data_IF_533086705019
#
_entry.id   IF_533086705019
#
_cell.length_a   1.000
_cell.length_b   1.000
_cell.length_c   1.000
_cell.angle_alpha   90.00
_cell.angle_beta   90.00
_cell.angle_gamma   90.00
#
_symmetry.space_group_name_H-M   'P 1'
#
loop_
_entity.id
_entity.type
_entity.pdbx_description
1 polymer ?
#
# COMPACT_ATOMS: atom_id res chain seq x y z
N UNK A 1 9.18 -10.04 -0.71
CA UNK A 1 8.86 -9.59 0.63
C UNK A 1 9.72 -8.29 0.30
N UNK A 2 9.53 -6.92 0.76
CA UNK A 2 10.49 -5.76 1.07
C UNK A 2 10.72 -5.65 1.84
N UNK A 3 10.29 -6.15 3.04
CA UNK A 3 11.41 -6.34 4.31
C UNK A 3 10.90 -6.53 5.71
N UNK A 4 11.79 -6.21 6.90
CA UNK A 4 11.03 -7.13 7.92
C UNK A 4 10.24 -5.76 8.93
N UNK A 5 9.26 -5.72 9.68
CA UNK A 5 8.58 -4.56 10.11
C UNK A 5 9.47 -4.41 11.71
N UNK A 6 10.00 -3.28 12.04
CA UNK A 6 10.45 -3.21 13.16
C UNK A 6 10.25 -2.16 13.83
N UNK A 7 8.55 -0.90 13.37
CA UNK A 7 8.64 -0.38 14.83
C UNK A 7 6.90 -0.18 13.77
N UNK A 8 6.36 0.64 14.64
CA UNK A 8 4.28 0.80 14.25
C UNK A 8 4.82 1.89 15.71
N UNK A 9 4.59 3.01 14.55
CA UNK A 9 4.20 4.35 15.03
C UNK A 9 3.02 5.39 14.56
N UNK A 10 2.08 4.88 15.63
CA UNK A 10 0.71 5.35 15.40
C UNK A 10 -0.32 4.86 13.70
N UNK A 11 -0.14 5.51 12.35
CA UNK A 11 -0.20 4.98 11.55
C UNK A 11 0.87 4.90 10.56
N UNK A 12 2.23 4.87 11.22
CA UNK A 12 3.25 4.61 10.58
C UNK A 12 3.63 3.11 10.67
N UNK A 13 3.94 2.28 9.51
CA UNK A 13 4.90 0.57 9.78
C UNK A 13 6.13 1.19 9.13
N UNK A 14 7.44 1.23 10.09
CA UNK A 14 8.48 1.36 9.58
C UNK A 14 9.09 0.31 9.07
N UNK A 15 10.08 -0.15 8.50
CA UNK A 15 10.07 -1.76 8.01
C UNK A 15 11.68 -1.04 7.51
N UNK A 16 12.29 -2.43 8.26
CA UNK A 16 14.18 -2.47 7.79
C UNK A 16 13.93 -3.28 6.13
N UNK A 17 14.73 -2.76 4.65
CA UNK A 17 14.29 -2.97 4.07
C UNK A 17 15.63 -4.70 3.82
N UNK A 18 14.94 -5.49 3.03
CA UNK A 18 15.79 -6.56 2.69
C UNK A 18 16.02 -6.38 1.23
N UNK A 19 16.01 -5.29 0.48
CA UNK A 19 16.23 -5.14 -0.99
C UNK A 19 17.18 -4.40 -1.18
N UNK A 20 17.87 -4.26 -2.70
CA UNK A 20 18.68 -3.01 -2.75
C UNK A 20 18.50 -2.08 -3.67
N UNK A 21 18.32 -1.17 -3.25
CA UNK A 21 17.62 0.30 -3.33
C UNK A 21 17.99 0.79 -4.58
N UNK A 22 19.52 0.71 -4.55
CA UNK A 22 20.26 1.14 -5.95
C UNK A 22 20.02 0.68 -7.25
N UNK A 23 19.39 -0.46 -6.80
CA UNK A 23 19.08 -1.50 -8.31
C UNK A 23 17.63 -1.68 -8.75
N UNK A 24 16.44 -0.81 -8.02
CA UNK A 24 14.64 -0.98 -8.19
C UNK A 24 14.84 0.99 -8.70
N UNK A 25 14.07 1.10 -9.21
CA UNK A 25 12.91 2.58 -9.48
C UNK A 25 12.68 3.02 -8.35
N UNK A 26 12.47 3.92 -7.48
CA UNK A 26 12.04 4.16 -6.38
C UNK A 26 10.72 3.71 -5.82
N UNK A 27 10.71 3.63 -4.78
CA UNK A 27 9.55 2.73 -4.38
C UNK A 27 8.71 3.93 -3.12
N UNK A 28 8.73 5.00 -3.22
CA UNK A 28 8.23 6.46 -2.44
C UNK A 28 6.86 6.62 -3.33
N UNK A 29 6.04 6.61 -2.65
CA UNK A 29 4.55 6.78 -3.45
C UNK A 29 3.96 5.54 -4.05
N UNK A 30 4.65 4.51 -3.75
CA UNK A 30 4.23 3.33 -3.75
C UNK A 30 3.23 2.67 -2.87
N UNK A 31 2.19 1.72 -3.26
CA UNK A 31 1.45 1.34 -1.83
C UNK A 31 2.15 -0.40 -1.56
N UNK A 32 1.97 -0.44 -0.46
CA UNK A 32 2.40 -1.94 0.39
C UNK A 32 1.35 -2.37 0.68
N UNK A 33 1.41 -3.68 0.47
CA UNK A 33 0.25 -4.28 0.51
C UNK A 33 0.67 -5.23 2.21
N UNK A 34 0.12 -5.24 3.64
CA UNK A 34 0.84 -6.01 4.48
C UNK A 34 -0.39 -6.96 5.03
N UNK A 35 0.04 -8.23 4.92
CA UNK A 35 -0.60 -9.68 4.79
C UNK A 35 -0.19 -10.03 6.30
N UNK A 36 -1.47 -10.34 7.41
CA UNK A 36 -1.35 -10.45 8.47
C UNK A 36 -2.35 -11.07 9.30
N UNK A 37 -2.15 -12.28 9.18
CA UNK A 37 -3.34 -13.34 10.32
C UNK A 37 -4.84 -13.25 9.05
N UNK A 38 -4.36 -13.66 7.42
CA UNK A 38 -5.67 -13.46 7.00
C UNK A 38 -6.05 -12.00 6.46
N UNK A 39 -5.92 -10.96 7.54
CA UNK A 39 -5.71 -9.04 6.83
C UNK A 39 -5.38 -9.05 5.60
N UNK A 40 -5.32 -8.24 4.83
CA UNK A 40 -4.68 -7.46 3.50
C UNK A 40 -5.18 -5.74 4.15
N UNK A 41 -4.02 -5.18 4.77
CA UNK A 41 -3.93 -3.83 4.99
C UNK A 41 -2.83 -3.09 3.82
N UNK A 42 -3.53 -2.33 3.06
CA UNK A 42 -2.80 -0.83 1.99
C UNK A 42 -2.48 -0.04 3.10
N UNK A 43 -0.90 0.30 2.81
CA UNK A 43 -0.29 1.44 2.99
C UNK A 43 0.13 2.22 2.23
N UNK A 44 0.42 3.28 1.69
CA UNK A 44 1.66 4.04 1.17
C UNK A 44 2.94 3.82 1.79
N UNK A 45 3.99 4.29 0.61
CA UNK A 45 5.21 4.50 1.45
C UNK A 45 5.79 5.73 1.15
N UNK A 46 5.27 6.55 2.29
CA UNK A 46 5.68 7.71 2.37
C UNK A 46 7.10 8.78 2.60
N UNK A 47 8.25 7.59 2.75
CA UNK A 47 9.30 7.69 2.76
C UNK A 47 10.12 6.81 2.46
N UNK A 48 11.86 7.00 2.34
CA UNK A 48 12.89 5.97 2.58
C UNK A 48 14.07 6.33 3.08
N UNK A 49 14.70 5.86 4.14
CA UNK A 49 15.58 6.82 4.89
C UNK A 49 16.38 5.49 5.58
N UNK A 50 17.80 5.76 5.12
CA UNK A 50 18.52 4.73 6.14
C UNK A 50 18.59 3.36 6.12
N UNK A 51 17.76 3.23 4.93
CA UNK A 51 17.99 1.18 4.42
C UNK A 51 16.60 1.06 4.80
N UNK A 52 15.68 1.96 5.50
CA UNK A 52 14.44 1.86 6.19
C UNK A 52 13.35 2.22 5.31
N UNK A 53 11.95 1.74 5.36
CA UNK A 53 10.72 2.47 4.62
C UNK A 53 9.67 2.78 5.43
N UNK A 54 8.89 3.79 5.52
CA UNK A 54 7.90 4.71 6.09
C UNK A 54 6.68 4.44 5.65
N UNK A 55 5.61 3.13 5.97
CA UNK A 55 4.52 3.05 5.35
C UNK A 55 3.28 3.47 6.01
N UNK A 56 2.67 4.21 5.40
CA UNK A 56 1.43 4.85 6.25
C UNK A 56 0.12 4.49 6.13
N UNK A 57 -0.10 3.71 7.10
CA UNK A 57 -1.55 2.68 7.09
C UNK A 57 -3.16 3.42 6.41
N UNK A 58 -3.42 2.77 5.30
CA UNK A 58 -4.85 3.81 4.13
C UNK A 58 -5.43 3.19 4.59
N UNK A 59 -5.84 1.99 4.93
CA UNK A 59 -6.82 0.80 4.82
C UNK A 59 -7.11 -0.59 4.63
N UNK A 60 -7.80 -0.98 4.58
CA UNK A 60 -7.96 -2.82 4.22
C UNK A 60 -8.81 -2.89 3.07
N UNK A 61 -8.48 -4.36 2.33
CA UNK A 61 -8.81 -5.20 1.54
C UNK A 61 -9.64 -5.87 1.97
N UNK A 62 -10.78 -6.39 2.08
CA UNK A 62 -12.02 -7.10 2.56
C UNK A 62 -12.52 -7.49 0.93
N UNK A 63 -12.81 -8.53 0.82
CA UNK A 63 -13.34 -9.25 -0.59
C UNK A 63 -13.12 -8.05 -1.60
N UNK A 64 -12.00 -8.29 -1.64
CA UNK A 64 -11.90 -7.06 -3.06
C UNK A 64 -11.63 -5.72 -2.90
N UNK A 65 -12.76 -4.83 -1.98
CA UNK A 65 -13.16 -3.73 -1.45
C UNK A 65 -11.83 -3.47 -1.23
N UNK A 66 -11.81 -1.85 -0.92
CA UNK A 66 -11.23 -1.38 -0.64
C UNK A 66 -11.90 -0.55 0.54
N UNK A 67 -11.62 -0.63 1.76
CA UNK A 67 -12.17 -0.13 3.23
C UNK A 67 -10.96 0.75 4.05
N UNK A 68 -11.45 2.40 4.00
CA UNK A 68 -10.38 3.32 4.46
C UNK A 68 -10.72 3.18 6.41
N UNK A 69 -9.51 3.68 6.53
CA UNK A 69 -9.14 2.91 8.01
C UNK A 69 -8.46 2.03 8.31
N UNK A 70 -7.88 1.79 9.43
CA UNK A 70 -6.95 0.23 9.34
C UNK A 70 -7.47 -0.18 11.25
N UNK A 71 -8.24 -0.99 11.63
CA UNK A 71 -9.08 -1.49 12.69
C UNK A 71 -8.19 -1.95 13.94
N UNK A 72 -6.92 -3.25 13.56
CA UNK A 72 -5.74 -3.20 13.75
C UNK A 72 -4.28 -3.22 13.37
N UNK A 73 -3.38 -2.75 13.94
CA UNK A 73 -2.28 -2.32 13.10
C UNK A 73 -1.96 -4.24 12.91
N UNK A 74 -0.82 -4.38 12.09
CA UNK A 74 -0.06 -5.43 11.85
C UNK A 74 0.58 -5.56 12.87
N UNK A 75 1.05 -7.12 12.64
CA UNK A 75 2.05 -8.06 13.99
C UNK A 75 3.32 -7.53 13.10
N UNK A 76 4.70 -7.78 14.10
CA UNK A 76 5.96 -8.05 13.38
C UNK A 76 6.03 -9.08 12.35
N UNK A 77 5.40 -9.86 12.78
CA UNK A 77 5.55 -11.25 11.80
C UNK A 77 4.66 -10.42 10.00
N UNK A 78 4.32 -9.64 10.06
CA UNK A 78 3.17 -9.24 9.73
C UNK A 78 4.32 -9.75 7.67
N UNK A 79 3.57 -10.24 6.89
CA UNK A 79 4.62 -10.19 5.54
C UNK A 79 3.96 -8.72 4.64
N UNK A 80 5.29 -8.27 3.91
CA UNK A 80 5.60 -6.92 3.35
C UNK A 80 6.15 -7.02 1.96
N UNK A 81 4.79 -6.97 1.29
CA UNK A 81 5.10 -6.48 -0.53
C UNK A 81 4.72 -5.27 -0.78
N UNK A 82 4.84 -5.08 -2.38
CA UNK A 82 4.33 -4.23 -3.02
C UNK A 82 3.07 -4.85 -3.63
N UNK A 83 2.56 -3.45 -4.01
CA UNK A 83 1.14 -4.03 -4.34
C UNK A 83 1.52 -3.90 -6.04
N UNK A 84 0.64 -5.13 -6.78
CA UNK A 84 0.80 -5.67 -8.19
C UNK A 84 -0.46 -4.44 -8.88
N UNK A 85 0.04 -4.56 -10.18
CA UNK A 85 -0.41 -3.35 -10.82
C UNK A 85 -2.17 -3.42 -10.84
N UNK A 86 -1.91 -4.88 -11.11
CA UNK A 86 -3.49 -5.89 -11.12
C UNK A 86 -4.78 -5.44 -9.68
N UNK A 87 -3.99 -5.53 -9.07
CA UNK A 87 -4.56 -4.96 -7.83
C UNK A 87 -4.94 -3.61 -7.39
N UNK A 88 -4.60 -2.95 -8.42
CA UNK A 88 -4.24 -1.36 -7.67
C UNK A 88 -5.57 -0.98 -8.15
N UNK A 89 -6.55 -1.23 -9.16
CA UNK A 89 -7.74 -0.87 -9.98
C UNK A 89 -8.78 -1.09 -8.33
N UNK A 90 -8.62 -2.14 -7.36
CA UNK A 90 -9.23 -2.04 -6.23
C UNK A 90 -8.51 -0.97 -5.05
N UNK A 91 -7.93 -0.29 -4.95
CA UNK A 91 -7.45 1.09 -4.15
C UNK A 91 -7.61 2.51 -4.58
N UNK A 92 -7.66 2.54 -6.25
CA UNK A 92 -8.04 3.47 -6.71
C UNK A 92 -8.93 3.71 -7.41
N UNK A 93 -9.71 2.40 -7.86
CA UNK A 93 -10.88 2.71 -9.17
C UNK A 93 -12.05 2.47 -8.42
N UNK A 94 -13.40 2.94 -8.83
CA UNK A 94 -14.16 2.69 -7.74
C UNK A 94 -15.22 1.43 -9.04
N UNK A 95 -14.20 0.99 -9.86
CA UNK A 95 -14.27 -0.64 -10.93
C UNK A 95 -15.03 -0.02 -12.01
N UNK A 96 -16.13 -0.43 -12.18
CA UNK A 96 -17.40 -0.19 -13.28
C UNK A 96 -17.96 1.27 -13.31
N UNK A 97 -17.13 1.91 -13.58
CA UNK A 97 -17.43 3.86 -13.45
C UNK A 97 -19.10 4.15 -14.04
N UNK A 98 -19.98 4.36 -13.27
CA UNK A 98 -21.66 4.91 -13.43
C UNK A 98 -21.42 6.45 -13.33
N UNK A 99 -21.36 6.97 -14.95
CA UNK A 99 -21.31 8.63 -14.84
C UNK A 99 -22.73 9.12 -14.04
N UNK A 100 -23.54 8.95 -13.67
CA UNK A 100 -24.70 9.59 -12.84
C UNK A 100 -24.63 9.37 -11.10
N UNK A 101 -23.10 8.73 -11.18
CA UNK A 101 -22.81 7.75 -9.64
C UNK A 101 -21.40 8.10 -8.96
N UNK A 102 -20.44 8.36 -9.99
CA UNK A 102 -19.05 8.28 -9.61
C UNK A 102 -18.48 9.74 -10.10
N UNK A 103 -17.38 10.20 -9.38
CA UNK A 103 -16.64 11.38 -9.92
C UNK A 103 -15.42 10.92 -10.22
N UNK A 104 -15.09 10.73 -11.80
CA UNK A 104 -13.48 10.54 -11.91
C UNK A 104 -12.98 12.12 -11.81
N UNK A 105 -11.51 12.01 -11.00
CA UNK A 105 -10.76 12.95 -10.73
C UNK A 105 -9.64 12.85 -11.80
N UNK A 106 -9.09 12.20 -12.20
CA UNK A 106 -7.78 12.11 -13.03
C UNK A 106 -7.61 10.56 -13.54
N UNK A 107 -6.21 10.58 -14.36
CA UNK A 107 -5.36 9.37 -14.25
C UNK A 107 -4.19 9.66 -12.92
N UNK A 108 -3.75 8.47 -12.70
CA UNK A 108 -2.83 8.27 -11.80
C UNK A 108 -1.17 8.60 -12.22
N UNK A 109 -0.98 9.44 -11.86
CA UNK A 109 1.01 9.95 -12.56
C UNK A 109 1.72 9.19 -12.08
N UNK A 110 1.39 8.48 -11.10
CA UNK A 110 2.46 7.22 -10.33
C UNK A 110 1.80 5.89 -10.73
N UNK A 111 0.93 5.23 -10.91
CA UNK A 111 0.53 4.21 -11.71
C UNK A 111 -0.23 4.26 -13.49
N UNK A 112 0.41 4.29 -14.68
CA UNK A 112 0.05 4.67 -15.92
C UNK A 112 -0.88 3.50 -15.37
N UNK A 113 -1.73 3.96 -16.60
CA UNK A 113 -3.33 3.44 -17.34
C UNK A 113 -4.50 3.16 -15.83
N UNK A 114 -4.67 4.15 -14.86
CA UNK A 114 -5.69 4.21 -14.32
C UNK A 114 -6.41 4.67 -13.55
N UNK A 115 -7.66 4.86 -14.05
CA UNK A 115 -8.67 6.36 -13.99
C UNK A 115 -8.94 5.77 -12.37
#
# INVERSE_FOLDING_TARGET
MLGEIISVEENTVILKLGIDLTKSQSIVNLFALIEDDGKKIIGEITDVKDGKAFVHLLGELSDDKFVPGVIRKPSFGATVNLVSKERMPYIMSVGAYEENKHLLLGKSAVYQDID
#
